data_IF_549146354832
#
_entry.id   IF_549146354832
#
_cell.length_a   1.000
_cell.length_b   1.000
_cell.length_c   1.000
_cell.angle_alpha   90.00
_cell.angle_beta   90.00
_cell.angle_gamma   90.00
#
_symmetry.space_group_name_H-M   'P 1'
#
loop_
_entity.id
_entity.type
_entity.pdbx_description
1 polymer ?
#
# COMPACT_ATOMS: atom_id res chain seq x y z
N UNK A 1 -5.33 -12.68 -14.96
CA UNK A 1 -6.16 -11.16 -15.04
C UNK A 1 -6.13 -10.31 -13.56
N UNK A 2 -6.05 -9.31 -14.34
CA UNK A 2 -5.52 -7.82 -12.88
C UNK A 2 -7.21 -8.40 -11.87
N UNK A 3 -7.98 -7.99 -12.04
CA UNK A 3 -9.06 -8.47 -11.36
C UNK A 3 -9.30 -9.69 -10.82
N UNK A 4 -8.80 -10.56 -10.95
CA UNK A 4 -8.63 -12.35 -9.81
C UNK A 4 -7.40 -11.90 -9.46
N UNK A 5 -6.07 -11.29 -9.36
CA UNK A 5 -5.00 -11.08 -8.53
C UNK A 5 -5.41 -9.41 -7.82
N UNK A 6 -6.48 -8.89 -8.08
CA UNK A 6 -6.74 -7.86 -6.81
C UNK A 6 -7.61 -9.12 -5.81
N UNK A 7 -8.37 -9.80 -6.57
CA UNK A 7 -9.27 -10.65 -5.57
C UNK A 7 -8.72 -11.57 -4.74
N UNK A 8 -7.60 -12.42 -5.11
CA UNK A 8 -6.81 -13.13 -4.40
C UNK A 8 -6.23 -12.59 -3.55
N UNK A 9 -5.16 -11.18 -3.72
CA UNK A 9 -4.50 -10.54 -3.18
C UNK A 9 -5.57 -9.85 -1.03
N UNK A 10 -6.68 -9.62 -1.60
CA UNK A 10 -7.53 -9.12 -0.85
C UNK A 10 -8.04 -10.18 0.33
N UNK A 11 -8.46 -11.18 -0.54
CA UNK A 11 -8.26 -12.80 0.27
C UNK A 11 -7.39 -12.73 1.09
N UNK A 12 -6.09 -13.21 0.57
CA UNK A 12 -5.01 -13.59 1.51
C UNK A 12 -4.73 -12.44 2.79
N UNK A 13 -5.29 -10.98 2.29
CA UNK A 13 -5.22 -10.47 3.33
C UNK A 13 -6.03 -10.16 4.25
N UNK A 14 -7.52 -11.14 4.28
CA UNK A 14 -8.77 -11.07 5.09
C UNK A 14 -7.80 -12.15 5.98
N UNK A 15 -7.10 -12.76 5.65
CA UNK A 15 -6.57 -14.23 6.31
C UNK A 15 -5.33 -13.91 7.39
N UNK A 16 -4.69 -13.33 6.60
CA UNK A 16 -3.44 -12.58 7.52
C UNK A 16 -2.82 -11.36 6.87
N UNK A 17 -3.55 -10.47 8.15
CA UNK A 17 -3.07 -8.76 7.73
C UNK A 17 -1.37 -8.68 8.32
N UNK A 18 -0.89 -9.13 8.61
CA UNK A 18 0.48 -8.82 8.96
C UNK A 18 1.70 -9.21 7.90
N UNK A 19 0.51 -10.03 6.51
CA UNK A 19 1.77 -10.50 5.70
C UNK A 19 2.23 -8.79 4.37
N UNK A 20 2.91 -8.66 4.64
CA UNK A 20 3.58 -7.41 3.99
C UNK A 20 3.38 -7.88 2.55
N UNK A 21 4.33 -9.53 2.18
CA UNK A 21 4.02 -9.69 0.68
C UNK A 21 2.92 -9.51 0.04
N UNK A 22 1.79 -9.41 0.65
CA UNK A 22 0.62 -9.67 -0.09
C UNK A 22 0.05 -8.11 -0.19
N UNK A 23 0.38 -7.44 0.49
CA UNK A 23 0.15 -6.12 0.62
C UNK A 23 1.07 -5.27 -0.72
N UNK A 24 2.32 -5.74 -0.89
CA UNK A 24 2.86 -5.53 -2.42
C UNK A 24 2.32 -5.85 -3.51
N UNK A 25 1.94 -6.98 -3.56
CA UNK A 25 1.24 -7.49 -4.60
C UNK A 25 -0.34 -7.03 -5.16
N UNK A 26 -0.71 -6.47 -4.15
CA UNK A 26 -2.20 -5.44 -4.11
C UNK A 26 -1.79 -4.38 -4.97
N UNK A 27 -0.80 -3.70 -4.01
CA UNK A 27 -0.32 -2.33 -5.14
C UNK A 27 0.25 -2.08 -6.09
N UNK A 28 1.04 -3.33 -6.27
CA UNK A 28 1.69 -3.47 -7.64
C UNK A 28 0.79 -3.80 -8.60
N UNK A 29 -0.54 -4.93 -8.30
CA UNK A 29 -1.75 -5.01 -9.13
C UNK A 29 -2.58 -3.63 -9.44
N UNK A 30 -2.37 -2.62 -8.50
CA UNK A 30 -3.14 -1.66 -8.40
C UNK A 30 -2.47 -0.32 -9.43
N UNK A 31 -1.29 0.01 -9.06
CA UNK A 31 -0.38 0.64 -9.89
C UNK A 31 -0.45 0.32 -11.10
N UNK A 32 -0.57 -1.20 -11.93
CA UNK A 32 -0.03 -1.48 -13.23
C UNK A 32 -1.41 -1.40 -13.60
N UNK A 33 -2.66 -1.58 -12.90
CA UNK A 33 -4.12 -0.94 -13.63
C UNK A 33 -5.02 0.26 -13.21
N UNK A 34 -3.86 0.94 -13.07
CA UNK A 34 -3.76 2.72 -12.90
C UNK A 34 -4.22 3.09 -11.77
N UNK A 35 -4.54 2.53 -10.53
CA UNK A 35 -4.88 2.80 -9.51
C UNK A 35 -4.32 2.99 -8.38
N UNK A 36 -3.71 4.29 -9.05
CA UNK A 36 -2.78 4.87 -8.06
C UNK A 36 -3.33 5.38 -6.50
N UNK A 37 -4.00 5.87 -6.36
CA UNK A 37 -5.23 6.38 -5.28
C UNK A 37 -4.95 5.05 -4.08
N UNK A 38 -5.36 4.10 -4.71
CA UNK A 38 -5.97 2.86 -4.16
C UNK A 38 -4.53 2.19 -3.60
N UNK A 39 -3.59 2.26 -4.05
CA UNK A 39 -2.12 1.71 -3.94
C UNK A 39 -1.09 2.67 -2.67
N UNK A 40 -1.87 3.92 -2.62
CA UNK A 40 -1.42 4.88 -1.30
C UNK A 40 -1.74 3.99 0.10
N UNK A 41 -3.20 4.11 -0.26
CA UNK A 41 -3.91 3.83 0.92
C UNK A 41 -3.65 1.98 1.14
N UNK A 42 -3.34 1.62 0.18
CA UNK A 42 -2.96 0.38 0.72
C UNK A 42 -1.54 -0.13 1.61
N UNK A 43 -0.76 1.09 0.70
CA UNK A 43 0.68 0.92 1.74
C UNK A 43 0.17 1.52 2.92
N UNK A 44 -0.65 2.44 3.60
CA UNK A 44 -1.12 3.48 4.71
C UNK A 44 -1.42 2.29 5.29
N UNK A 45 -2.18 1.53 4.66
CA UNK A 45 -3.15 0.60 5.49
C UNK A 45 -1.87 -0.45 6.23
N UNK A 46 -1.00 -1.08 5.36
CA UNK A 46 -0.10 -1.74 5.69
C UNK A 46 0.93 -1.37 6.95
N UNK A 47 1.20 -0.23 6.78
CA UNK A 47 2.22 0.35 7.71
C UNK A 47 1.37 0.69 8.97
N UNK A 48 0.23 1.32 9.48
CA UNK A 48 -0.60 1.54 10.32
C UNK A 48 -1.24 0.28 10.93
N UNK A 49 -0.91 -1.42 10.19
CA UNK A 49 -1.20 -2.55 10.48
C UNK A 49 0.07 -3.07 11.22
N UNK A 50 0.94 -2.72 11.03
CA UNK A 50 2.33 -3.31 11.41
C UNK A 50 3.05 -2.43 12.64
N UNK A 51 2.18 -1.16 12.28
CA UNK A 51 2.83 -0.06 13.79
C UNK A 51 1.98 -0.29 14.86
N UNK A 52 0.57 -0.55 14.69
CA UNK A 52 -0.31 -1.10 15.67
C UNK A 52 -0.02 -2.71 16.49
N UNK A 53 -0.15 -3.44 15.42
CA UNK A 53 -0.14 -4.90 15.80
C UNK A 53 1.12 -5.25 16.15
N UNK A 54 2.56 -5.13 15.83
CA UNK A 54 3.69 -5.20 15.41
C UNK A 54 4.94 -4.39 16.49
N UNK A 55 4.54 -3.55 16.17
CA UNK A 55 4.99 -1.93 16.50
C UNK A 55 6.57 -1.55 15.94
N UNK A 56 6.51 -1.98 14.18
CA UNK A 56 7.28 -2.46 13.25
C UNK A 56 6.85 -1.49 12.23
N UNK A 57 7.66 -0.87 11.69
CA UNK A 57 7.68 0.19 10.18
C UNK A 57 7.93 -1.32 8.94
N UNK A 58 7.22 -0.97 8.03
CA UNK A 58 7.06 -1.79 6.50
C UNK A 58 8.93 -2.01 6.22
N UNK A 59 8.73 -2.74 5.76
CA UNK A 59 10.07 -3.60 4.70
C UNK A 59 11.02 -2.35 4.27
N UNK A 60 12.12 -2.43 3.51
CA UNK A 60 12.91 -1.72 2.65
C UNK A 60 12.00 -1.77 1.31
N UNK A 61 11.50 -3.12 1.12
CA UNK A 61 11.14 -3.67 -0.12
C UNK A 61 9.47 -2.71 -0.03
N UNK A 62 8.69 -2.46 0.42
CA UNK A 62 7.67 -1.96 0.60
C UNK A 62 7.55 -0.82 0.41
N UNK A 63 8.57 0.11 1.58
CA UNK A 63 8.58 1.36 1.54
C UNK A 63 9.66 1.79 0.21
N UNK A 64 10.13 1.10 -0.46
CA UNK A 64 10.77 1.51 -2.10
C UNK A 64 9.68 1.35 -3.14
N UNK A 65 9.05 0.50 -2.96
CA UNK A 65 7.63 0.62 -3.57
C UNK A 65 6.62 1.96 -4.13
N UNK A 66 6.57 2.13 -2.42
CA UNK A 66 5.65 3.20 -2.45
C UNK A 66 5.94 4.43 -2.61
N UNK A 67 7.52 4.59 -2.67
CA UNK A 67 8.47 5.97 -2.60
C UNK A 67 8.41 5.89 -3.92
N UNK A 68 8.66 4.71 -4.73
CA UNK A 68 8.82 4.56 -6.74
C UNK A 68 7.24 5.54 -6.83
N UNK A 69 6.04 5.14 -6.45
CA UNK A 69 4.70 5.48 -6.93
C UNK A 69 4.86 6.95 -6.82
N UNK A 70 5.11 7.66 -5.50
CA UNK A 70 5.18 9.22 -5.09
C UNK A 70 5.80 9.76 -5.98
N UNK A 71 6.92 9.35 -5.85
CA UNK A 71 8.24 10.40 -6.75
C UNK A 71 7.68 10.27 -8.68
N UNK A 72 7.07 9.45 -8.68
CA UNK A 72 6.41 9.46 -10.22
C UNK A 72 5.38 10.06 -10.88
N UNK A 73 4.71 10.95 -9.38
CA UNK A 73 3.34 11.67 -9.86
C UNK A 73 3.15 12.43 -9.05
N UNK A 74 3.37 13.53 -9.07
CA UNK A 74 3.39 14.99 -7.89
C UNK A 74 2.10 15.20 -7.28
N UNK A 75 0.91 14.72 -7.86
CA UNK A 75 -0.33 14.74 -7.24
C UNK A 75 -0.68 13.83 -5.99
N UNK A 76 0.05 12.83 -6.44
CA UNK A 76 0.08 11.82 -5.07
C UNK A 76 0.98 11.73 -4.32
N UNK A 77 1.68 12.53 -4.49
CA UNK A 77 2.90 13.24 -2.86
C UNK A 77 1.85 14.21 -2.29
N UNK A 78 1.21 15.11 -3.17
CA UNK A 78 0.09 15.94 -2.69
C UNK A 78 -0.62 15.27 -1.73
N UNK A 79 -1.11 14.18 -2.52
CA UNK A 79 -2.56 13.30 -1.44
C UNK A 79 -1.70 12.73 -0.53
N UNK A 80 -0.43 12.38 -0.59
CA UNK A 80 0.20 12.14 0.65
C UNK A 80 0.26 12.88 1.89
N UNK A 81 0.90 13.90 1.66
CA UNK A 81 1.03 14.93 2.18
C UNK A 81 -0.34 15.39 3.09
N UNK A 82 -1.55 15.58 2.36
CA UNK A 82 -2.84 15.68 3.06
C UNK A 82 -3.12 14.98 3.83
N UNK A 83 -3.33 13.68 3.48
CA UNK A 83 -3.42 12.38 4.63
C UNK A 83 -2.93 12.43 5.48
N UNK A 84 -1.41 12.46 5.18
CA UNK A 84 -0.57 12.67 6.79
C UNK A 84 -0.83 13.77 7.86
N UNK A 85 -1.14 14.89 7.26
CA UNK A 85 -1.93 15.99 7.74
C UNK A 85 -3.23 16.19 8.34
N UNK A 86 -4.02 14.97 8.21
CA UNK A 86 -5.13 14.43 8.71
C UNK A 86 -5.07 13.73 10.04
N UNK A 87 -3.69 12.63 10.06
CA UNK A 87 -3.94 12.24 10.80
C UNK A 87 -3.07 12.66 12.27
N UNK A 88 -2.69 13.95 12.59
CA UNK A 88 -2.28 14.49 13.22
C UNK A 88 -2.77 15.18 14.48
#
# INVERSE_FOLDING_TARGET
DMRVALWFARKAMEEDQTREDVYRALMKAQIASGQRCPAIKTYLSCRDYLQSSLGLDPSIETRELYNALVTTDPELLRLETALAQKTV
#
